data_IF_654027992633
#
_entry.id   IF_654027992633
#
_cell.length_a   1.000
_cell.length_b   1.000
_cell.length_c   1.000
_cell.angle_alpha   90.00
_cell.angle_beta   90.00
_cell.angle_gamma   90.00
#
_symmetry.space_group_name_H-M   'P 1'
#
loop_
_entity.id
_entity.type
_entity.pdbx_description
1 polymer ?
#
# COMPACT_ATOMS: atom_id res chain seq x y z
N UNK A 1 -21.38 -9.64 15.89
CA UNK A 1 -20.95 -8.87 14.63
C UNK A 1 -21.67 -9.68 13.83
N UNK A 2 -21.49 -9.28 12.27
CA UNK A 2 -21.22 -9.44 11.20
C UNK A 2 -20.01 -8.93 11.16
N UNK A 3 -19.03 -9.90 10.47
CA UNK A 3 -17.99 -9.56 9.82
C UNK A 3 -17.96 -9.21 8.73
N UNK A 4 -18.19 -7.66 8.53
CA UNK A 4 -18.23 -7.34 7.06
C UNK A 4 -16.51 -7.93 6.29
N UNK A 5 -16.82 -8.68 5.54
CA UNK A 5 -15.50 -8.94 4.69
C UNK A 5 -15.41 -8.06 3.58
N UNK A 6 -14.62 -7.06 3.79
CA UNK A 6 -14.53 -5.99 2.61
C UNK A 6 -14.25 -6.80 1.13
N UNK A 7 -14.33 -6.32 0.53
CA UNK A 7 -14.02 -6.67 -1.11
C UNK A 7 -12.32 -6.37 -1.73
N UNK A 8 -12.02 -7.30 -2.16
CA UNK A 8 -10.42 -6.47 -2.77
C UNK A 8 -10.95 -5.02 -2.80
N UNK A 9 -11.52 -4.36 -3.62
CA UNK A 9 -11.91 -3.25 -3.86
C UNK A 9 -11.90 -1.90 -2.73
N UNK A 10 -12.69 -2.51 -1.81
CA UNK A 10 -12.82 -1.92 -0.79
C UNK A 10 -11.68 -1.67 0.24
N UNK A 11 -10.76 -2.61 0.19
CA UNK A 11 -9.88 -2.56 0.73
C UNK A 11 -8.57 -1.47 -0.02
N UNK A 12 -8.37 -1.62 -1.18
CA UNK A 12 -8.04 -0.86 -2.17
C UNK A 12 -7.87 0.79 -1.49
N UNK A 13 -9.51 0.42 -1.56
CA UNK A 13 -9.85 2.10 -1.70
C UNK A 13 -9.83 3.03 0.14
N UNK A 14 -10.07 1.66 0.91
CA UNK A 14 -9.84 2.39 2.30
C UNK A 14 -8.15 2.18 2.85
N UNK A 15 -7.37 1.72 2.33
CA UNK A 15 -5.76 1.41 1.80
C UNK A 15 -4.94 3.07 1.77
N UNK A 16 -5.87 3.70 0.15
CA UNK A 16 -5.69 4.53 -0.68
C UNK A 16 -5.98 6.01 0.13
N UNK A 17 -7.58 5.62 0.56
CA UNK A 17 -8.09 6.76 0.92
C UNK A 17 -7.24 7.54 2.97
N UNK A 18 -6.56 6.30 3.46
CA UNK A 18 -5.41 6.66 4.99
C UNK A 18 -4.05 7.32 3.80
N UNK A 19 -4.06 6.96 2.86
CA UNK A 19 -2.21 7.41 2.46
C UNK A 19 -2.90 8.66 1.68
N UNK A 20 -3.94 9.36 1.57
CA UNK A 20 -4.28 10.52 1.10
C UNK A 20 -4.16 11.25 1.97
N UNK A 21 -4.65 10.73 3.68
CA UNK A 21 -4.62 11.82 4.67
C UNK A 21 -3.04 12.05 5.21
N UNK A 22 -2.27 11.48 4.90
CA UNK A 22 -0.97 10.99 5.67
C UNK A 22 -0.26 10.41 4.44
N UNK A 23 1.21 11.79 4.12
CA UNK A 23 2.28 11.42 3.54
C UNK A 23 3.03 10.46 4.02
N UNK A 24 3.44 10.13 5.35
CA UNK A 24 4.40 8.97 5.63
C UNK A 24 3.45 7.59 5.64
N UNK A 25 2.28 7.47 5.23
CA UNK A 25 1.43 6.05 5.13
C UNK A 25 1.78 5.95 3.95
N UNK A 26 1.52 6.87 2.67
CA UNK A 26 1.75 7.05 1.37
C UNK A 26 3.04 6.53 0.92
N UNK A 27 3.83 7.35 1.41
CA UNK A 27 5.64 6.74 1.25
C UNK A 27 5.73 5.26 1.60
N UNK A 28 5.21 4.71 2.79
CA UNK A 28 5.26 2.95 3.32
C UNK A 28 4.91 2.18 2.31
N UNK A 29 3.32 2.53 1.74
CA UNK A 29 2.93 1.79 1.26
C UNK A 29 3.48 2.02 -0.54
N UNK A 30 4.37 3.01 -0.55
CA UNK A 30 4.66 2.55 -2.21
C UNK A 30 5.89 1.77 -1.76
N UNK A 31 6.78 1.89 -0.59
CA UNK A 31 8.27 1.13 -0.59
C UNK A 31 7.55 -0.10 -0.34
N UNK A 32 6.26 -0.70 0.08
CA UNK A 32 5.70 -2.37 0.69
C UNK A 32 5.24 -2.52 -1.21
N UNK A 33 4.82 -1.71 -1.70
CA UNK A 33 4.43 -2.43 -2.78
C UNK A 33 5.56 -2.67 -4.65
N UNK A 34 6.56 -1.47 -3.88
CA UNK A 34 7.70 -1.39 -5.16
C UNK A 34 8.56 -2.65 -5.11
N UNK A 35 8.26 -3.38 -3.64
CA UNK A 35 8.88 -4.60 -3.63
C UNK A 35 8.02 -5.91 -4.53
N UNK A 36 9.36 -6.77 -4.95
CA UNK A 36 9.14 -8.10 -5.65
C UNK A 36 8.37 -9.03 -5.00
N UNK A 37 7.24 -9.27 -5.84
CA UNK A 37 5.68 -10.02 -5.10
C UNK A 37 6.52 -11.26 -3.81
N UNK A 38 7.43 -12.11 -4.09
CA UNK A 38 7.72 -12.46 -3.86
C UNK A 38 8.54 -12.20 -2.12
N UNK A 39 9.01 -11.17 -2.45
CA UNK A 39 9.52 -11.29 -0.59
C UNK A 39 8.70 -10.38 -0.50
N UNK A 40 7.64 -9.12 -1.02
CA UNK A 40 6.67 -8.67 -0.24
C UNK A 40 6.12 -9.82 0.73
N UNK A 41 5.43 -10.61 -0.20
CA UNK A 41 4.57 -11.76 0.42
C UNK A 41 5.31 -12.53 1.72
N UNK A 42 6.54 -12.55 1.56
CA UNK A 42 7.67 -12.92 2.65
C UNK A 42 7.57 -12.24 4.03
N UNK A 43 7.78 -10.96 3.98
CA UNK A 43 8.11 -10.07 4.49
C UNK A 43 6.77 -9.77 5.46
N UNK A 44 5.71 -9.89 4.77
CA UNK A 44 3.92 -9.47 5.07
C UNK A 44 3.69 -10.74 6.55
N UNK A 45 4.06 -12.25 5.43
CA UNK A 45 3.63 -13.24 6.07
C UNK A 45 4.86 -13.75 7.77
N UNK A 46 5.92 -12.61 7.82
CA UNK A 46 6.77 -12.87 9.22
C UNK A 46 6.30 -12.03 10.27
N UNK A 47 5.16 -10.35 9.09
CA UNK A 47 4.65 -9.34 10.04
C UNK A 47 3.52 -9.79 10.98
N UNK A 48 2.61 -10.78 10.07
CA UNK A 48 1.42 -11.76 10.21
C UNK A 48 1.74 -12.56 11.47
N UNK A 49 2.67 -13.63 11.22
CA UNK A 49 3.10 -14.75 12.35
C UNK A 49 3.50 -13.75 13.76
N UNK A 50 4.26 -12.47 13.76
CA UNK A 50 4.47 -11.95 14.55
C UNK A 50 2.81 -11.25 15.53
N UNK A 51 1.72 -10.78 14.55
CA UNK A 51 1.04 -9.94 14.90
C UNK A 51 0.27 -11.01 15.62
N UNK A 52 -0.09 -12.41 15.35
CA UNK A 52 -0.74 -13.31 16.01
C UNK A 52 -0.51 -13.97 17.50
N UNK A 53 0.64 -13.39 17.59
CA UNK A 53 1.48 -14.12 18.89
C UNK A 53 1.36 -13.12 19.84
N UNK A 54 1.00 -11.25 18.98
CA UNK A 54 1.24 -10.34 20.23
C UNK A 54 -0.37 -9.33 20.18
N UNK A 55 -0.97 -9.63 19.31
CA UNK A 55 -2.61 -8.92 19.01
C UNK A 55 -3.28 -9.87 18.38
N UNK A 56 -4.50 -9.40 19.06
CA UNK A 56 -5.88 -10.00 18.88
C UNK A 56 -6.66 -9.17 17.21
N UNK A 57 -6.04 -8.40 16.64
CA UNK A 57 -6.30 -7.50 15.92
C UNK A 57 -6.51 -8.25 14.18
N UNK A 58 -7.80 -9.10 14.47
CA UNK A 58 -8.24 -9.77 12.84
C UNK A 58 -8.09 -8.83 11.20
N UNK A 59 -8.92 -7.54 12.34
CA UNK A 59 -8.59 -6.18 10.63
C UNK A 59 -6.95 -5.85 10.21
N UNK A 60 -6.31 -6.59 11.06
CA UNK A 60 -4.85 -5.77 10.60
C UNK A 60 -4.45 -7.17 10.04
N UNK A 61 -4.11 -8.54 10.19
CA UNK A 61 -4.35 -9.53 9.82
C UNK A 61 -5.18 -9.35 7.80
N UNK A 62 -6.31 -9.53 8.20
CA UNK A 62 -6.64 -8.98 6.48
C UNK A 62 -6.72 -8.20 5.65
N UNK A 63 -6.02 -6.97 6.34
CA UNK A 63 -5.01 -5.79 5.62
C UNK A 63 -3.69 -6.04 5.14
N UNK A 64 -2.89 -7.02 5.87
CA UNK A 64 -1.94 -7.99 5.28
C UNK A 64 -1.97 -8.72 4.30
N UNK A 65 -3.20 -10.08 4.64
CA UNK A 65 -3.46 -10.75 3.30
C UNK A 65 -4.06 -10.05 2.31
N UNK A 66 -5.15 -8.85 2.44
CA UNK A 66 -4.83 -8.26 1.24
C UNK A 66 -3.62 -7.82 -0.09
N UNK A 67 -2.59 -7.38 1.49
CA UNK A 67 -1.60 -6.29 0.38
C UNK A 67 -0.32 -7.87 0.12
N UNK A 68 -1.07 -9.25 0.44
CA UNK A 68 0.41 -10.09 -0.11
C UNK A 68 -0.22 -10.24 -1.29
N UNK A 69 -1.80 -9.78 -1.86
CA UNK A 69 -1.95 -10.31 -2.99
C UNK A 69 -1.35 -9.35 -3.91
N UNK A 70 -0.82 -9.86 -5.53
CA UNK A 70 -0.33 -8.86 -6.49
C UNK A 70 -1.13 -7.83 -6.91
N UNK A 71 -2.56 -8.70 -7.67
CA UNK A 71 -3.53 -7.40 -8.08
C UNK A 71 -3.80 -6.14 -7.40
N UNK A 72 -3.94 -6.91 -5.98
CA UNK A 72 -4.26 -5.60 -4.70
C UNK A 72 -3.16 -4.43 -4.42
N UNK A 73 -1.91 -5.33 -4.79
CA UNK A 73 -0.27 -4.63 -4.23
C UNK A 73 -0.24 -3.31 -5.50
N UNK A 74 -0.69 -3.75 -6.85
CA UNK A 74 -0.54 -3.51 -8.02
C UNK A 74 -1.46 -2.14 -8.13
N UNK A 75 -2.65 -2.60 -7.62
CA UNK A 75 -3.94 -1.79 -7.88
C UNK A 75 -3.50 -0.25 -7.06
N UNK A 76 -2.94 -0.83 -5.53
CA UNK A 76 -2.48 0.39 -4.68
C UNK A 76 -1.62 1.24 -5.16
N UNK A 77 -0.53 0.57 -5.57
CA UNK A 77 0.23 1.30 -6.84
C UNK A 77 -0.02 2.00 -7.78
N UNK A 78 -0.60 1.72 -8.55
CA UNK A 78 -1.43 2.53 -9.52
C UNK A 78 -2.32 3.85 -9.38
N UNK A 79 -3.19 3.64 -8.26
CA UNK A 79 -3.58 4.56 -7.30
C UNK A 79 -2.75 5.82 -6.72
N UNK A 80 -1.89 5.59 -5.91
CA UNK A 80 -0.75 6.41 -5.48
C UNK A 80 0.46 6.84 -6.38
N UNK A 81 0.52 6.26 -7.40
CA UNK A 81 0.71 7.34 -8.58
C UNK A 81 -0.22 8.06 -9.27
N UNK A 82 -1.09 7.85 -9.55
CA UNK A 82 -2.35 8.94 -9.66
C UNK A 82 -2.08 10.22 -8.67
N UNK A 83 -2.17 9.88 -7.86
CA UNK A 83 -2.37 10.88 -6.30
C UNK A 83 -1.16 11.83 -6.27
N UNK A 84 -0.01 11.28 -6.90
CA UNK A 84 0.97 12.21 -6.99
C UNK A 84 1.00 12.96 -8.18
N UNK A 85 0.42 14.40 -7.96
CA UNK A 85 1.22 15.29 -9.36
C UNK A 85 2.69 15.26 -9.81
N UNK A 86 3.02 14.98 -10.96
CA UNK A 86 4.19 15.26 -11.48
C UNK A 86 4.55 16.40 -10.95
N UNK A 87 5.75 16.43 -9.55
CA UNK A 87 6.61 17.89 -9.63
C UNK A 87 6.62 18.42 -10.70
N UNK A 88 6.28 19.89 -10.73
CA UNK A 88 6.31 20.97 -11.87
C UNK A 88 7.78 21.38 -11.54
N UNK A 89 8.83 20.79 -10.66
CA UNK A 89 10.26 21.65 -10.56
C UNK A 89 11.39 20.88 -11.29
N UNK A 90 11.07 19.82 -12.17
CA UNK A 90 12.49 19.36 -13.09
C UNK A 90 13.13 20.66 -14.16
N UNK A 91 14.32 21.70 -13.81
CA UNK A 91 14.28 22.37 -14.46
C UNK A 91 15.57 22.20 -15.61
N UNK A 92 15.38 21.10 -16.28
CA UNK A 92 16.31 20.83 -17.20
C UNK A 92 16.27 21.67 -18.58
N UNK A 93 15.57 22.62 -18.84
CA UNK A 93 15.70 23.93 -19.58
C UNK A 93 17.28 24.58 -20.11
N UNK A 94 18.02 23.69 -20.80
CA UNK A 94 19.07 24.95 -20.97
C UNK A 94 19.01 26.06 -21.83
N UNK A 95 19.29 27.02 -21.30
CA UNK A 95 19.46 28.71 -21.99
C UNK A 95 20.05 28.53 -23.43
N UNK A 96 19.08 29.15 -24.31
CA UNK A 96 19.50 29.41 -25.87
C UNK A 96 20.55 30.43 -25.92
N UNK A 97 21.38 30.30 -26.74
CA UNK A 97 22.11 31.08 -27.33
C UNK A 97 22.25 31.94 -27.95
#
# INVERSE_FOLDING_TARGET
MPVTTLTPDEYVDAIVQIAERDASIARVLREIVSLETAVRSSALDLVAAHLRVHSAAGDVIDCIDALKRDAVAQRIAERLAAAHPPDPGDPTTPPPV
#
